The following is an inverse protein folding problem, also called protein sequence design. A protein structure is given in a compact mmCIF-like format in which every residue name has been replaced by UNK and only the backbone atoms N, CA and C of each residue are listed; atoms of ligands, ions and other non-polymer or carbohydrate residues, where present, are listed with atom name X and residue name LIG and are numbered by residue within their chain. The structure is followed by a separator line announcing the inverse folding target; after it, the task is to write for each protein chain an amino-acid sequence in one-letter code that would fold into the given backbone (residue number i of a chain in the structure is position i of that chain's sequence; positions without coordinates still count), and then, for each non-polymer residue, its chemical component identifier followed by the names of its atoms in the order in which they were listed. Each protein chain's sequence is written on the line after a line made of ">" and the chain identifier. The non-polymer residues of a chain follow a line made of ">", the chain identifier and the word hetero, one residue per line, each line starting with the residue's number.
data_IF_857261450745
#
_entry.id   IF_857261450745
#
_cell.length_a   1.000
_cell.length_b   1.000
_cell.length_c   1.000
_cell.angle_alpha   90.00
_cell.angle_beta   90.00
_cell.angle_gamma   90.00
#
_symmetry.space_group_name_H-M   'P 1'
#
loop_
_entity.id
_entity.type
_entity.pdbx_description
1 polymer ?
#
# COMPACT_ATOMS: atom_id res chain seq x y z
N UNK A 1 -37.60 7.10 -36.05
CA UNK A 1 -36.55 6.48 -35.53
C UNK A 1 -35.38 6.74 -36.03
N UNK A 2 -33.79 6.80 -35.08
CA UNK A 2 -33.70 6.30 -33.45
C UNK A 2 -32.80 7.25 -33.52
N UNK A 3 -33.70 7.63 -31.72
CA UNK A 3 -32.13 8.08 -31.03
C UNK A 3 -32.19 7.31 -29.96
N UNK A 4 -31.45 6.11 -30.14
CA UNK A 4 -30.96 5.20 -29.12
C UNK A 4 -29.25 4.62 -29.16
N UNK A 5 -28.36 5.13 -27.77
CA UNK A 5 -28.57 4.99 -26.33
C UNK A 5 -26.92 5.13 -26.49
N UNK A 6 -26.57 5.69 -26.28
CA UNK A 6 -24.97 5.80 -25.38
C UNK A 6 -24.88 5.22 -24.69
N UNK A 7 -23.76 4.21 -24.64
CA UNK A 7 -24.01 3.28 -23.19
C UNK A 7 -23.47 4.48 -22.08
N UNK A 8 -24.54 4.28 -21.09
CA UNK A 8 -24.68 5.12 -19.72
C UNK A 8 -23.66 4.03 -18.78
N UNK A 9 -22.44 4.24 -19.13
CA UNK A 9 -21.70 4.06 -18.15
C UNK A 9 -21.79 4.72 -16.97
N UNK A 10 -22.28 3.27 -15.99
CA UNK A 10 -22.35 3.45 -14.67
C UNK A 10 -21.54 3.74 -13.95
N UNK A 11 -21.29 4.96 -13.97
CA UNK A 11 -20.17 5.06 -12.86
C UNK A 11 -21.09 4.86 -11.45
N UNK A 12 -20.23 4.05 -11.00
CA UNK A 12 -20.78 3.98 -9.51
C UNK A 12 -20.24 5.43 -8.73
N UNK A 13 -20.39 5.98 -8.42
CA UNK A 13 -20.04 7.33 -7.72
C UNK A 13 -20.14 7.07 -6.45
N UNK A 14 -19.82 6.10 -6.06
CA UNK A 14 -20.31 5.81 -4.60
C UNK A 14 -18.96 4.91 -3.78
N UNK A 15 -17.47 4.46 -4.60
CA UNK A 15 -16.74 3.92 -4.05
C UNK A 15 -15.61 5.25 -3.54
N UNK A 16 -15.50 6.06 -2.72
CA UNK A 16 -15.11 6.93 -2.55
C UNK A 16 -13.22 6.66 -2.48
N UNK A 17 -12.37 7.88 -2.80
CA UNK A 17 -10.68 7.67 -3.07
C UNK A 17 -10.36 7.24 -1.53
N UNK A 18 -11.47 7.53 -0.32
CA UNK A 18 -11.08 7.04 0.70
C UNK A 18 -10.29 5.68 0.90
N UNK A 19 -10.72 4.32 0.56
CA UNK A 19 -10.17 3.13 0.07
C UNK A 19 -8.26 3.42 -0.53
N UNK A 20 -8.52 4.54 -1.12
CA UNK A 20 -7.43 4.24 -2.05
C UNK A 20 -6.36 4.96 -1.82
N UNK A 21 -6.88 6.40 -1.35
CA UNK A 21 -5.72 7.29 -0.09
C UNK A 21 -5.05 6.21 1.35
N UNK A 22 -5.87 5.18 2.14
CA UNK A 22 -5.49 4.58 2.81
C UNK A 22 -4.09 3.69 2.51
N UNK A 23 -4.96 2.83 1.26
CA UNK A 23 -3.82 2.46 0.59
C UNK A 23 -2.79 2.74 0.37
N UNK A 24 -2.73 3.86 -0.50
CA UNK A 24 -1.56 4.38 -0.96
C UNK A 24 -0.97 4.72 0.42
N UNK A 25 -1.11 5.67 1.38
CA UNK A 25 -0.49 5.43 2.93
C UNK A 25 0.16 4.44 3.62
N UNK A 26 -0.26 3.30 3.61
CA UNK A 26 0.37 1.84 4.09
C UNK A 26 1.37 1.60 2.55
N UNK A 27 1.20 1.59 1.16
CA UNK A 27 2.02 1.56 0.58
C UNK A 27 3.10 2.16 -0.06
N UNK A 28 2.93 3.72 0.47
CA UNK A 28 3.91 4.54 0.99
C UNK A 28 4.79 4.05 1.97
N UNK A 29 4.37 4.36 3.12
CA UNK A 29 5.10 3.78 4.39
C UNK A 29 5.62 2.27 4.16
N UNK A 30 5.19 0.93 3.22
CA UNK A 30 5.38 -0.41 2.85
C UNK A 30 7.25 0.03 2.37
N UNK A 31 7.23 1.12 1.44
CA UNK A 31 8.35 1.34 0.50
C UNK A 31 9.80 1.64 1.24
N UNK A 32 8.92 2.76 2.25
CA UNK A 32 9.84 3.62 2.69
C UNK A 32 10.86 2.37 4.07
N UNK A 33 9.64 1.67 4.48
CA UNK A 33 10.64 0.65 5.03
C UNK A 33 11.56 -0.83 4.42
N UNK A 34 11.24 -0.78 3.04
CA UNK A 34 11.84 -1.76 2.66
C UNK A 34 13.03 -1.00 1.96
N UNK A 35 12.93 0.40 1.80
CA UNK A 35 14.43 1.27 1.38
C UNK A 35 15.46 1.25 2.39
N UNK A 36 14.36 1.10 3.71
CA UNK A 36 15.16 1.40 5.03
C UNK A 36 16.44 0.37 5.33
N UNK A 37 15.62 -0.90 5.31
CA UNK A 37 15.97 -2.53 5.44
C UNK A 37 17.36 -2.71 4.42
N UNK A 38 17.04 -2.25 2.95
CA UNK A 38 17.93 -2.16 2.04
C UNK A 38 19.04 -1.92 2.07
N UNK A 39 18.85 -0.37 3.02
CA UNK A 39 20.23 0.52 3.04
C UNK A 39 20.91 -0.29 4.61
N UNK A 40 19.96 -0.46 5.34
CA UNK A 40 20.29 -1.26 6.73
C UNK A 40 21.96 -2.67 5.78
N UNK A 41 20.91 -3.14 5.38
CA UNK A 41 21.28 -5.00 4.94
C UNK A 41 22.38 -4.59 4.33
N UNK A 42 23.09 -3.49 3.45
CA UNK A 42 23.86 -3.33 2.53
C UNK A 42 24.93 -2.41 3.54
N UNK A 43 24.84 -2.57 5.05
CA UNK A 43 26.04 -1.54 5.96
C UNK A 43 26.85 -2.89 5.90
N UNK A 44 28.22 -3.18 6.18
CA UNK A 44 29.44 -3.92 6.42
C UNK A 44 28.60 -4.55 8.11
N UNK A 45 28.45 -3.46 9.32
CA UNK A 45 27.89 -4.08 9.90
C UNK A 45 26.18 -3.79 10.33
N UNK A 46 25.25 -4.72 9.93
CA UNK A 46 23.60 -4.31 9.94
C UNK A 46 23.46 -4.04 11.48
N UNK A 47 22.61 -3.65 11.80
CA UNK A 47 22.12 -3.64 13.35
C UNK A 47 20.52 -4.65 13.10
N UNK A 48 21.04 -6.00 13.72
CA UNK A 48 20.36 -7.13 13.68
C UNK A 48 18.73 -6.86 14.33
N UNK A 49 19.34 -5.90 15.59
CA UNK A 49 17.45 -5.34 15.91
C UNK A 49 16.90 -4.40 15.47
N UNK A 50 17.16 -3.65 15.20
CA UNK A 50 16.90 -2.72 14.00
C UNK A 50 16.29 -3.48 12.83
N UNK A 51 16.88 -4.23 12.33
CA UNK A 51 16.19 -4.99 10.95
C UNK A 51 15.39 -6.03 11.34
N UNK A 52 15.01 -6.76 12.83
CA UNK A 52 14.03 -7.00 13.13
C UNK A 52 13.06 -6.68 13.50
N UNK A 53 12.70 -5.73 14.53
CA UNK A 53 12.18 -4.59 14.37
C UNK A 53 11.51 -4.27 12.67
N UNK A 54 12.02 -3.86 11.72
CA UNK A 54 11.54 -3.00 10.67
C UNK A 54 11.11 -4.02 9.66
N UNK A 55 11.59 -5.27 9.53
CA UNK A 55 11.05 -6.12 9.12
C UNK A 55 9.88 -6.60 9.82
N UNK A 56 9.18 -6.95 11.05
CA UNK A 56 7.85 -6.95 11.96
C UNK A 56 6.81 -5.76 11.72
N UNK A 57 7.39 -4.55 11.48
CA UNK A 57 6.55 -3.37 10.95
C UNK A 57 6.02 -3.50 9.70
N UNK A 58 7.31 -4.08 8.43
CA UNK A 58 6.80 -4.26 7.26
C UNK A 58 5.67 -5.21 7.13
N UNK A 59 5.80 -6.60 8.04
CA UNK A 59 4.62 -7.42 8.40
C UNK A 59 3.52 -6.94 8.40
N UNK A 60 3.33 -6.17 9.38
CA UNK A 60 2.50 -5.66 10.19
C UNK A 60 1.46 -4.77 8.94
N UNK A 61 2.05 -4.03 7.90
CA UNK A 61 1.02 -3.01 7.09
C UNK A 61 1.18 -3.97 6.38
N UNK A 62 1.73 -4.90 5.99
CA UNK A 62 1.33 -6.62 4.82
C UNK A 62 0.00 -6.49 5.24
N UNK A 63 -0.05 -7.05 7.05
CA UNK A 63 -2.17 -7.55 7.35
C UNK A 63 -2.59 -6.88 7.01
N UNK A 64 -2.48 -5.22 7.39
CA UNK A 64 -3.33 -4.13 7.48
C UNK A 64 -3.94 -3.70 5.83
N UNK A 65 -2.68 -4.10 4.77
CA UNK A 65 -3.49 -3.99 3.97
C UNK A 65 -3.74 -5.32 3.14
N UNK A 66 -4.26 -6.57 3.96
CA UNK A 66 -4.51 -7.58 3.32
C UNK A 66 -6.09 -7.52 4.18
N UNK A 67 -6.22 -7.02 5.38
CA UNK A 67 -7.26 -6.69 6.24
C UNK A 67 -8.63 -5.86 5.87
N UNK A 68 -7.74 -4.90 5.21
CA UNK A 68 -8.58 -3.61 4.37
C UNK A 68 -8.74 -3.86 3.09
N UNK A 69 -8.47 -4.80 2.13
CA UNK A 69 -8.42 -5.27 1.15
C UNK A 69 -9.59 -6.14 1.01
#
# INVERSE_FOLDING_TARGET
>A
MFYSVLPTESKNEGDWPMNMSHLSALKSRHADLDAKIANEERRPAPDVGLLAQMKKQKLKIKEELFANG
#
